data_IF_512318584181
#
_entry.id   IF_512318584181
#
_cell.length_a   1.000
_cell.length_b   1.000
_cell.length_c   1.000
_cell.angle_alpha   90.00
_cell.angle_beta   90.00
_cell.angle_gamma   90.00
#
_symmetry.space_group_name_H-M   'P 1'
#
loop_
_entity.id
_entity.type
_entity.pdbx_description
1 polymer ?
#
# COMPACT_ATOMS: atom_id res chain seq x y z
N UNK A 1 -18.52 9.76 -60.84
CA UNK A 1 -17.53 9.00 -60.14
C UNK A 1 -17.35 8.60 -58.54
N UNK A 2 -17.11 6.97 -58.33
CA UNK A 2 -17.35 6.12 -57.38
C UNK A 2 -15.92 6.63 -56.80
N UNK A 3 -16.08 6.64 -55.45
CA UNK A 3 -15.55 7.09 -54.63
C UNK A 3 -15.13 5.65 -53.25
N UNK A 4 -14.22 4.84 -54.10
CA UNK A 4 -13.82 3.86 -53.67
C UNK A 4 -13.36 3.98 -52.02
N UNK A 5 -14.00 3.93 -50.80
CA UNK A 5 -13.09 4.09 -49.75
C UNK A 5 -12.65 2.74 -49.38
N UNK A 6 -11.61 2.70 -49.15
CA UNK A 6 -10.48 1.65 -48.68
C UNK A 6 -10.04 1.79 -47.00
N UNK A 7 -11.28 0.86 -46.39
CA UNK A 7 -11.18 0.48 -44.93
C UNK A 7 -9.98 0.29 -44.56
N UNK A 8 -8.74 0.50 -44.59
CA UNK A 8 -7.47 0.25 -44.08
C UNK A 8 -8.10 -0.60 -42.64
N UNK A 9 -8.54 -1.57 -42.42
CA UNK A 9 -8.96 -2.17 -41.25
C UNK A 9 -7.50 -2.67 -40.61
N UNK A 10 -6.84 -1.88 -40.29
CA UNK A 10 -5.88 -2.16 -39.17
C UNK A 10 -6.20 -3.06 -38.39
N UNK A 11 -6.13 -4.22 -38.52
CA UNK A 11 -6.01 -5.72 -37.39
C UNK A 11 -5.25 -5.37 -36.65
N UNK A 12 -5.38 -4.52 -35.28
CA UNK A 12 -4.97 -4.41 -34.09
C UNK A 12 -4.64 -5.13 -33.63
N UNK A 13 -3.72 -6.01 -34.29
CA UNK A 13 -2.95 -7.39 -33.88
C UNK A 13 -2.09 -7.32 -32.33
N UNK A 14 -3.55 -8.08 -31.52
CA UNK A 14 -3.38 -8.05 -30.13
C UNK A 14 -1.46 -8.37 -29.71
N UNK A 15 -0.61 -7.65 -30.11
CA UNK A 15 0.65 -8.57 -29.46
C UNK A 15 0.68 -9.19 -28.44
N UNK A 16 0.40 -10.51 -28.06
CA UNK A 16 0.74 -11.01 -27.17
C UNK A 16 1.79 -10.93 -26.27
N UNK A 17 2.09 -10.64 -25.10
CA UNK A 17 3.50 -10.53 -24.47
C UNK A 17 4.10 -11.79 -24.38
N UNK A 18 5.15 -12.19 -24.79
CA UNK A 18 6.33 -12.85 -24.90
C UNK A 18 6.81 -13.24 -23.37
N UNK A 19 5.88 -14.37 -22.81
CA UNK A 19 6.23 -14.51 -21.15
C UNK A 19 7.47 -15.38 -20.68
N UNK A 20 7.81 -16.15 -22.23
CA UNK A 20 9.65 -16.25 -22.02
C UNK A 20 10.59 -15.22 -21.74
N UNK A 21 10.45 -13.80 -22.51
CA UNK A 21 11.14 -12.55 -22.36
C UNK A 21 10.80 -11.76 -20.84
N UNK A 22 9.13 -11.94 -21.01
CA UNK A 22 8.51 -10.82 -19.82
C UNK A 22 8.35 -11.98 -18.43
N UNK A 23 8.85 -12.97 -17.74
CA UNK A 23 8.51 -13.57 -17.05
C UNK A 23 8.05 -12.84 -15.48
N UNK A 24 8.33 -12.11 -15.25
CA UNK A 24 7.63 -11.18 -14.04
C UNK A 24 6.46 -10.49 -14.07
N UNK A 25 6.37 -10.07 -15.79
CA UNK A 25 5.21 -9.38 -16.26
C UNK A 25 3.95 -10.51 -15.87
N UNK A 26 4.22 -11.64 -16.52
CA UNK A 26 3.26 -12.36 -16.44
C UNK A 26 2.96 -13.35 -15.12
N UNK A 27 4.10 -13.54 -14.08
CA UNK A 27 3.61 -13.59 -12.55
C UNK A 27 3.07 -12.47 -12.35
N UNK A 28 2.82 -11.13 -12.33
CA UNK A 28 2.10 -10.13 -11.91
C UNK A 28 0.64 -10.18 -12.56
N UNK A 29 0.61 -10.76 -13.62
CA UNK A 29 -0.99 -11.06 -14.54
C UNK A 29 -1.38 -12.04 -13.67
N UNK A 30 -0.94 -13.51 -13.76
CA UNK A 30 -1.15 -14.70 -13.17
C UNK A 30 -1.41 -14.22 -11.66
N UNK A 31 -0.82 -13.63 -10.92
CA UNK A 31 -1.25 -13.50 -9.27
C UNK A 31 -2.22 -12.74 -9.24
N UNK A 32 -3.02 -11.47 -10.17
CA UNK A 32 -4.11 -11.09 -10.09
C UNK A 32 -5.07 -11.61 -10.48
N UNK A 33 -5.02 -12.77 -11.58
CA UNK A 33 -6.08 -13.91 -11.93
C UNK A 33 -6.30 -14.90 -10.71
N UNK A 34 -5.01 -15.37 -9.88
CA UNK A 34 -5.27 -16.11 -8.61
C UNK A 34 -5.83 -15.52 -7.29
N UNK A 35 -5.60 -13.75 -7.36
CA UNK A 35 -6.59 -13.01 -6.66
C UNK A 35 -7.79 -13.12 -7.03
N UNK A 36 -8.52 -12.91 -8.27
CA UNK A 36 -9.90 -13.29 -8.63
C UNK A 36 -10.32 -14.39 -8.17
N UNK A 37 -9.74 -15.82 -8.41
CA UNK A 37 -10.23 -16.79 -8.21
C UNK A 37 -10.49 -16.77 -6.90
N UNK A 38 -9.19 -16.43 -6.26
CA UNK A 38 -9.42 -16.37 -4.60
C UNK A 38 -10.58 -15.30 -3.42
N UNK A 39 -11.28 -14.59 -4.27
CA UNK A 39 -11.78 -13.69 -4.12
C UNK A 39 -11.14 -12.26 -2.96
N UNK A 40 -9.85 -12.47 -3.69
CA UNK A 40 -8.77 -11.43 -2.79
C UNK A 40 -9.15 -10.07 -3.61
N UNK A 41 -9.50 -9.96 -4.84
CA UNK A 41 -9.98 -8.81 -5.42
C UNK A 41 -11.54 -8.93 -5.76
N UNK A 42 -11.93 -7.80 -6.22
CA UNK A 42 -13.29 -7.65 -6.94
C UNK A 42 -13.18 -8.63 -8.28
N UNK A 43 -14.25 -9.07 -9.03
CA UNK A 43 -14.25 -9.85 -10.51
C UNK A 43 -14.26 -8.67 -11.02
N UNK A 44 -14.19 -7.65 -10.50
CA UNK A 44 -14.71 -6.41 -11.76
C UNK A 44 -13.41 -5.30 -12.08
N UNK A 45 -12.54 -5.58 -10.64
CA UNK A 45 -11.31 -5.05 -11.08
C UNK A 45 -10.78 -5.34 -12.62
N UNK A 46 -9.92 -4.15 -12.59
CA UNK A 46 -9.17 -3.81 -14.26
C UNK A 46 -8.19 -3.67 -14.03
N UNK A 47 -7.10 -4.97 -14.45
CA UNK A 47 -5.54 -4.66 -14.34
C UNK A 47 -5.38 -3.86 -15.16
N UNK A 48 -4.88 -2.21 -15.01
CA UNK A 48 -3.65 -1.55 -15.77
C UNK A 48 -2.66 -2.09 -16.54
N UNK A 49 -2.80 -3.11 -17.79
CA UNK A 49 -1.92 -3.65 -18.48
C UNK A 49 -0.53 -2.68 -18.44
N UNK A 50 -0.67 -1.15 -18.74
CA UNK A 50 0.38 -0.73 -18.77
C UNK A 50 1.25 -0.17 -17.81
N UNK A 51 0.81 -0.03 -16.64
CA UNK A 51 1.45 0.03 -15.07
C UNK A 51 2.14 -1.36 -14.90
N UNK A 52 1.73 -2.40 -14.88
CA UNK A 52 1.90 -3.82 -14.50
C UNK A 52 3.17 -3.88 -14.88
N UNK A 53 3.31 -3.73 -16.38
CA UNK A 53 4.62 -4.01 -17.16
C UNK A 53 5.33 -3.21 -16.62
N UNK A 54 5.10 -1.55 -16.45
CA UNK A 54 6.19 -0.52 -15.55
C UNK A 54 6.45 -1.17 -14.42
N UNK A 55 5.67 -1.49 -13.34
CA UNK A 55 6.34 -2.50 -12.33
C UNK A 55 7.40 -3.46 -12.21
N UNK A 56 6.77 -4.35 -13.64
CA UNK A 56 7.71 -5.73 -14.07
C UNK A 56 9.24 -5.46 -14.32
N UNK A 57 9.50 -4.36 -15.01
CA UNK A 57 11.22 -3.51 -15.37
C UNK A 57 11.74 -3.24 -14.65
N UNK A 58 10.89 -2.11 -12.97
CA UNK A 58 11.35 -1.56 -11.93
C UNK A 58 11.66 -2.73 -11.40
N UNK A 59 10.76 -3.41 -10.89
CA UNK A 59 11.42 -4.90 -10.52
C UNK A 59 12.63 -5.90 -10.53
N UNK A 60 12.34 -6.23 -12.05
CA UNK A 60 13.71 -6.70 -12.38
C UNK A 60 14.95 -6.19 -12.27
N UNK A 61 14.81 -4.72 -12.53
CA UNK A 61 16.19 -3.67 -12.60
C UNK A 61 16.84 -3.81 -11.16
N UNK A 62 15.84 -3.63 -10.11
CA UNK A 62 16.31 -3.49 -8.66
C UNK A 62 16.56 -5.03 -8.35
N UNK A 63 15.98 -6.12 -8.18
CA UNK A 63 16.45 -7.46 -7.64
C UNK A 63 17.40 -7.42 -8.59
N UNK A 64 17.88 -7.21 -9.76
CA UNK A 64 18.88 -7.81 -10.21
C UNK A 64 20.41 -6.66 -9.40
N UNK A 65 19.68 -5.97 -8.98
CA UNK A 65 20.94 -4.79 -8.95
C UNK A 65 21.30 -4.90 -7.16
N UNK A 66 20.33 -5.57 -6.03
CA UNK A 66 20.59 -5.89 -5.33
C UNK A 66 20.56 -7.84 -4.99
N UNK A 67 20.56 -8.36 -5.69
CA UNK A 67 21.24 -10.04 -5.89
C UNK A 67 19.78 -10.57 -5.17
N UNK A 68 18.76 -10.14 -5.57
CA UNK A 68 17.73 -11.16 -4.76
C UNK A 68 16.84 -11.80 -6.16
N UNK A 69 16.18 -12.94 -5.56
CA UNK A 69 15.65 -13.55 -6.41
C UNK A 69 14.25 -12.77 -7.09
N UNK A 70 14.06 -12.46 -8.51
CA UNK A 70 13.21 -11.33 -8.77
C UNK A 70 11.69 -11.88 -8.90
N UNK A 71 11.21 -13.30 -9.09
CA UNK A 71 10.02 -14.45 -8.77
C UNK A 71 9.84 -14.32 -7.62
N UNK A 72 10.48 -14.14 -6.44
CA UNK A 72 10.29 -14.22 -5.05
C UNK A 72 9.82 -12.62 -4.77
N UNK A 73 10.69 -11.79 -5.18
CA UNK A 73 10.51 -10.30 -4.80
C UNK A 73 9.07 -10.15 -5.26
N UNK A 74 8.57 -10.48 -6.28
CA UNK A 74 7.74 -10.03 -7.15
C UNK A 74 6.30 -10.47 -6.18
N UNK A 75 6.70 -12.30 -5.96
CA UNK A 75 5.63 -12.69 -4.90
C UNK A 75 5.44 -11.54 -3.89
N UNK A 76 6.69 -11.30 -2.90
CA UNK A 76 6.25 -10.53 -1.61
C UNK A 76 5.52 -9.30 -1.40
N UNK A 77 5.92 -8.54 -2.73
CA UNK A 77 5.33 -7.24 -3.37
C UNK A 77 3.43 -7.86 -3.28
N UNK A 78 3.24 -8.79 -3.98
CA UNK A 78 2.13 -9.13 -4.21
C UNK A 78 1.30 -9.51 -2.97
N UNK A 79 2.02 -10.00 -1.66
CA UNK A 79 1.41 -10.50 -0.66
C UNK A 79 0.95 -9.06 -0.15
N UNK A 80 2.25 -7.84 0.39
CA UNK A 80 2.20 -6.88 1.14
C UNK A 80 1.39 -5.94 0.67
N UNK A 81 0.93 -5.78 -0.86
CA UNK A 81 0.19 -4.56 -1.42
C UNK A 81 -0.73 -4.58 -2.21
N UNK A 82 -0.31 -5.83 -3.10
CA UNK A 82 -1.01 -5.96 -4.44
C UNK A 82 -0.60 -5.23 -5.28
N UNK A 83 1.19 -4.84 -5.38
CA UNK A 83 1.07 -4.15 -6.19
C UNK A 83 0.75 -2.29 -5.69
N UNK A 84 -0.38 -1.84 -5.23
CA UNK A 84 -0.68 -1.05 -4.62
C UNK A 84 0.34 0.42 -3.93
N UNK A 85 0.54 1.72 -4.61
CA UNK A 85 1.82 2.77 -4.29
C UNK A 85 0.87 3.30 -3.17
N UNK A 86 -0.11 3.62 -2.89
CA UNK A 86 -0.97 4.31 -1.82
C UNK A 86 -0.99 3.27 -0.77
N UNK A 87 -0.41 1.95 -0.75
CA UNK A 87 -0.75 1.18 0.36
C UNK A 87 -0.73 1.16 1.44
N UNK A 88 -1.25 1.73 2.81
CA UNK A 88 -1.05 1.84 3.80
C UNK A 88 -1.67 0.96 5.15
N UNK A 89 -0.89 0.40 5.72
CA UNK A 89 -2.00 -0.40 7.14
C UNK A 89 -1.47 0.95 8.35
N UNK A 90 -3.09 0.93 8.61
CA UNK A 90 -3.37 1.93 9.46
C UNK A 90 -4.27 1.21 10.32
N UNK A 91 -4.31 1.72 11.49
CA UNK A 91 -5.37 1.61 12.49
C UNK A 91 -5.67 2.74 12.97
N UNK A 92 -7.24 2.70 13.68
CA UNK A 92 -7.69 3.83 14.43
C UNK A 92 -7.98 3.98 15.64
N UNK A 93 -7.80 4.56 16.65
CA UNK A 93 -8.07 4.80 17.91
C UNK A 93 -8.52 6.40 17.90
N UNK A 94 -9.09 6.69 19.37
CA UNK A 94 -9.23 7.61 19.88
C UNK A 94 -7.95 8.49 20.65
N UNK A 95 -8.08 9.65 21.12
CA UNK A 95 -7.06 10.02 21.82
C UNK A 95 -7.85 11.57 22.48
N UNK A 96 -7.68 11.78 23.21
CA UNK A 96 -7.98 12.79 24.19
C UNK A 96 -7.46 14.45 23.29
N UNK A 97 -8.39 15.38 23.16
CA UNK A 97 -7.63 16.54 22.39
C UNK A 97 -7.04 17.52 23.55
N UNK A 98 -5.68 17.82 22.92
CA UNK A 98 -5.15 18.75 23.84
C UNK A 98 -5.80 20.46 23.91
N UNK A 99 -5.56 20.94 25.29
CA UNK A 99 -5.86 21.90 25.77
C UNK A 99 -5.87 23.30 24.53
N UNK A 100 -5.06 23.05 24.15
CA UNK A 100 -4.26 23.83 22.64
C UNK A 100 -5.81 23.97 21.35
N UNK A 101 -5.98 22.70 21.17
CA UNK A 101 -7.05 22.23 20.54
C UNK A 101 -8.35 22.70 20.80
N UNK A 102 -8.79 22.29 21.89
CA UNK A 102 -9.89 22.70 22.62
C UNK A 102 -9.62 24.15 22.98
N UNK A 103 -9.19 24.91 22.81
CA UNK A 103 -9.36 26.40 23.27
C UNK A 103 -9.33 26.95 21.45
N UNK A 104 -8.67 26.99 20.80
CA UNK A 104 -8.79 26.93 18.75
C UNK A 104 -10.27 26.75 18.90
N UNK A 105 -10.65 25.43 19.04
CA UNK A 105 -12.21 24.82 18.59
C UNK A 105 -13.03 25.75 19.04
N UNK A 106 -12.79 26.00 20.71
CA UNK A 106 -13.86 26.89 21.29
C UNK A 106 -13.40 28.33 20.60
N UNK A 107 -12.69 29.22 20.33
CA UNK A 107 -13.20 30.26 19.51
C UNK A 107 -13.54 30.48 17.93
N UNK A 108 -13.41 29.20 16.97
CA UNK A 108 -13.96 28.87 16.29
C UNK A 108 -15.27 28.96 16.13
N UNK A 109 -15.85 27.91 17.73
CA UNK A 109 -17.27 28.36 17.95
C UNK A 109 -17.43 29.20 18.34
N UNK A 110 -16.64 30.18 18.84
CA UNK A 110 -17.94 31.29 19.65
C UNK A 110 -17.91 32.70 18.44
N UNK A 111 -17.24 32.47 17.36
CA UNK A 111 -17.48 33.15 16.38
C UNK A 111 -18.88 32.81 15.30
N UNK A 112 -19.23 31.21 15.25
CA UNK A 112 -20.16 30.84 14.46
C UNK A 112 -21.53 30.73 15.12
N UNK A 113 -21.68 31.23 16.80
CA UNK A 113 -22.92 31.30 17.37
C UNK A 113 -23.12 32.47 17.78
N UNK A 114 -22.71 34.23 16.74
CA UNK A 114 -22.61 35.28 16.70
C UNK A 114 -24.17 35.55 15.35
N UNK A 115 -24.48 34.55 15.27
CA UNK A 115 -25.65 35.30 14.13
C UNK A 115 -26.81 33.89 13.24
N UNK A 116 -26.66 33.51 14.28
CA UNK A 116 -28.66 32.68 13.87
C UNK A 116 -28.67 32.03 15.32
N UNK A 117 -30.02 33.06 15.81
CA UNK A 117 -31.17 32.45 16.50
C UNK A 117 -31.91 31.05 15.42
N UNK A 118 -31.72 29.61 16.25
CA UNK A 118 -32.21 28.26 16.16
C UNK A 118 -31.04 27.69 15.66
N UNK A 119 -31.36 26.64 16.70
CA UNK A 119 -30.91 24.92 16.82
C UNK A 119 -30.97 24.22 15.53
N UNK A 120 -29.27 24.03 15.42
CA UNK A 120 -28.96 23.05 13.98
C UNK A 120 -28.07 22.24 14.62
N UNK A 121 -28.21 20.83 14.71
CA UNK A 121 -26.51 19.99 14.71
C UNK A 121 -26.00 19.63 13.27
N UNK A 122 -25.07 20.35 13.10
CA UNK A 122 -24.18 20.06 12.38
C UNK A 122 -23.76 18.97 12.27
N UNK A 123 -23.80 17.72 11.25
CA UNK A 123 -22.47 16.76 10.97
C UNK A 123 -21.11 17.31 10.58
N UNK A 124 -20.33 17.11 11.11
CA UNK A 124 -18.89 17.75 10.52
C UNK A 124 -18.41 16.83 9.93
N UNK A 125 -18.64 17.34 8.13
CA UNK A 125 -17.91 16.57 7.25
C UNK A 125 -16.57 16.38 7.26
N UNK A 126 -16.09 15.13 7.23
CA UNK A 126 -14.87 14.14 7.59
C UNK A 126 -14.47 13.69 8.72
N UNK A 127 -15.42 12.97 8.72
CA UNK A 127 -14.95 11.76 9.76
C UNK A 127 -14.49 11.97 11.41
N UNK A 128 -14.57 13.12 12.06
CA UNK A 128 -14.68 13.57 12.97
C UNK A 128 -16.04 13.16 13.70
N UNK A 129 -16.08 12.15 14.73
CA UNK A 129 -17.28 11.78 15.69
C UNK A 129 -17.00 12.78 16.63
N UNK A 130 -17.62 13.40 17.38
CA UNK A 130 -17.66 14.09 18.90
C UNK A 130 -18.86 13.40 19.83
N UNK A 131 -18.25 12.77 20.53
CA UNK A 131 -18.57 11.91 21.57
C UNK A 131 -19.24 13.37 22.31
N UNK A 132 -20.49 13.85 22.44
CA UNK A 132 -21.30 15.19 22.71
C UNK A 132 -21.40 14.17 24.33
N UNK A 133 -20.95 14.45 25.38
CA UNK A 133 -21.71 14.60 26.56
C UNK A 133 -21.44 15.72 26.83
N UNK A 134 -23.13 16.46 27.32
CA UNK A 134 -23.44 18.01 28.05
C UNK A 134 -22.51 18.50 28.63
N UNK A 135 -22.23 19.73 28.22
CA UNK A 135 -21.72 20.66 29.24
C UNK A 135 -21.63 20.35 30.73
N UNK A 136 -20.81 20.38 31.56
CA UNK A 136 -20.56 21.13 32.54
C UNK A 136 -19.41 20.74 33.01
N UNK A 137 -18.39 21.63 33.75
CA UNK A 137 -17.31 21.18 34.38
C UNK A 137 -16.39 19.92 34.68
N UNK A 138 -15.58 19.69 33.34
CA UNK A 138 -14.79 18.26 33.39
C UNK A 138 -14.43 17.23 31.87
N UNK A 139 -15.34 17.97 30.85
CA UNK A 139 -15.38 17.18 29.46
C UNK A 139 -14.26 16.83 28.69
N UNK A 140 -13.50 15.73 28.92
CA UNK A 140 -12.88 15.50 28.11
C UNK A 140 -13.29 15.24 26.96
N UNK A 141 -12.62 15.72 25.56
CA UNK A 141 -13.02 15.73 24.25
C UNK A 141 -12.00 15.15 23.84
N UNK A 142 -12.27 13.62 23.06
CA UNK A 142 -11.85 12.72 22.16
C UNK A 142 -11.77 13.47 20.68
N UNK A 143 -10.89 12.79 19.95
CA UNK A 143 -10.85 13.03 18.31
C UNK A 143 -9.94 11.39 17.70
N UNK A 144 -10.56 11.17 16.67
CA UNK A 144 -11.10 10.04 15.72
C UNK A 144 -9.11 10.28 15.38
N UNK A 145 -8.16 9.49 15.58
CA UNK A 145 -6.75 9.45 15.27
C UNK A 145 -6.66 8.36 14.33
N UNK A 146 -5.93 8.44 12.68
CA UNK A 146 -5.73 7.30 12.04
C UNK A 146 -3.95 7.24 12.43
N UNK A 147 -3.29 6.00 12.83
CA UNK A 147 -1.92 6.11 13.08
C UNK A 147 -1.75 4.53 11.87
N UNK A 148 -1.22 5.14 10.99
CA UNK A 148 -0.17 4.31 9.76
C UNK A 148 1.00 3.99 10.38
N UNK A 149 1.83 2.35 10.18
CA UNK A 149 2.27 2.21 10.47
C UNK A 149 3.27 1.20 9.67
N UNK A 150 2.38 1.06 8.48
CA UNK A 150 3.66 0.40 7.23
C UNK A 150 3.11 1.23 6.07
N UNK A 151 3.79 1.46 4.77
CA UNK A 151 3.87 2.25 4.03
C UNK A 151 4.20 1.56 2.56
N UNK A 152 3.51 2.09 1.31
CA UNK A 152 3.98 1.90 0.18
C UNK A 152 4.00 1.00 -0.44
N UNK A 153 4.65 0.07 -1.71
CA UNK A 153 4.19 -1.09 -1.86
C UNK A 153 4.83 -2.21 -1.60
N UNK A 154 5.89 -1.77 -0.76
CA UNK A 154 6.40 -2.93 0.38
C UNK A 154 6.25 -2.72 1.21
N UNK A 155 5.10 -2.27 1.93
CA UNK A 155 4.39 -2.04 3.14
C UNK A 155 6.00 -2.15 4.39
N UNK A 156 6.88 -1.06 4.11
CA UNK A 156 7.64 -0.70 5.40
C UNK A 156 7.08 -0.33 6.03
N UNK A 157 7.51 -0.39 7.67
CA UNK A 157 7.35 -0.38 8.87
C UNK A 157 8.10 0.85 9.20
N UNK A 158 7.21 1.51 9.84
CA UNK A 158 7.39 3.46 10.38
C UNK A 158 9.28 2.88 11.09
N UNK A 159 9.21 2.04 12.24
CA UNK A 159 10.43 1.64 13.04
C UNK A 159 11.74 1.69 11.43
N UNK A 160 11.25 0.67 10.66
CA UNK A 160 12.08 0.17 9.49
C UNK A 160 12.28 1.41 8.97
N UNK A 161 11.52 2.35 8.31
CA UNK A 161 11.61 3.37 7.44
C UNK A 161 12.91 4.74 8.44
N UNK A 162 12.26 4.94 9.50
CA UNK A 162 13.33 5.52 10.62
C UNK A 162 14.70 4.97 10.42
N UNK A 163 14.87 3.73 10.75
CA UNK A 163 16.27 3.16 10.67
C UNK A 163 17.01 3.06 10.03
N UNK A 164 16.71 3.31 8.54
CA UNK A 164 16.88 3.50 7.14
C UNK A 164 16.82 4.84 6.42
N UNK A 165 16.44 5.66 7.26
CA UNK A 165 16.18 7.07 7.08
C UNK A 165 15.45 7.11 5.20
N UNK A 166 14.68 6.10 5.03
CA UNK A 166 13.80 6.24 4.41
C UNK A 166 12.39 7.70 4.45
N UNK A 167 12.29 8.12 3.37
CA UNK A 167 11.15 9.25 3.56
C UNK A 167 9.61 8.50 3.11
N UNK A 168 9.43 9.04 3.86
CA UNK A 168 7.65 7.95 3.94
C UNK A 168 6.62 8.47 2.84
N UNK A 169 7.05 9.94 2.20
CA UNK A 169 6.32 10.41 1.44
C UNK A 169 6.49 9.69 0.19
N UNK A 170 7.80 9.58 -0.07
CA UNK A 170 8.16 8.79 -1.41
C UNK A 170 7.84 7.47 -1.53
N UNK A 171 7.91 6.90 -0.31
CA UNK A 171 7.42 5.64 -0.02
C UNK A 171 6.22 5.54 -0.81
N UNK A 172 5.15 6.11 -0.18
CA UNK A 172 3.64 6.29 -1.09
C UNK A 172 3.29 6.96 -2.12
N UNK A 173 4.31 7.83 -2.69
CA UNK A 173 4.02 8.66 -4.08
C UNK A 173 5.52 8.38 -5.03
N UNK A 174 6.46 7.90 -4.92
CA UNK A 174 7.44 7.45 -5.67
C UNK A 174 7.85 5.90 -6.12
N UNK A 175 7.31 5.17 -7.18
CA UNK A 175 6.74 3.52 -7.63
C UNK A 175 8.25 2.94 -7.21
N UNK A 176 9.54 3.63 -7.80
CA UNK A 176 10.75 3.10 -7.65
C UNK A 176 11.30 2.65 -6.45
N UNK A 177 11.30 4.40 -5.81
CA UNK A 177 11.79 4.51 -4.29
C UNK A 177 11.31 3.31 -3.48
N UNK A 178 9.83 3.08 -3.81
CA UNK A 178 9.11 2.44 -2.57
C UNK A 178 9.59 0.89 -3.10
N UNK A 179 9.77 0.23 -4.14
CA UNK A 179 10.20 -0.59 -4.51
C UNK A 179 11.62 -0.79 -4.13
N UNK A 180 12.53 0.21 -4.26
CA UNK A 180 13.76 -0.03 -4.29
C UNK A 180 14.23 0.08 -2.66
N UNK A 181 13.35 0.77 -2.06
CA UNK A 181 13.66 0.52 -0.54
C UNK A 181 13.11 -0.68 -0.08
N UNK A 182 12.47 -1.60 -0.10
CA UNK A 182 11.98 -2.96 -0.02
C UNK A 182 13.33 -4.08 -0.03
N UNK A 183 13.69 -3.77 -1.38
CA UNK A 183 14.63 -4.52 -1.76
C UNK A 183 15.98 -4.12 -0.50
N UNK A 184 16.16 -2.95 -0.61
CA UNK A 184 17.06 -2.97 0.50
C UNK A 184 17.22 -3.26 1.87
N UNK A 185 15.89 -3.30 2.27
CA UNK A 185 15.92 -4.25 3.45
C UNK A 185 15.57 -5.33 3.64
N UNK A 186 14.95 -6.35 2.65
CA UNK A 186 15.02 -7.73 1.80
C UNK A 186 16.28 -7.85 2.32
N UNK A 187 17.54 -7.01 1.33
CA UNK A 187 18.76 -7.28 1.22
C UNK A 187 19.75 -7.61 2.64
N UNK A 188 19.48 -6.99 3.47
CA UNK A 188 19.76 -6.51 4.66
C UNK A 188 19.33 -8.00 5.26
N UNK A 189 18.74 -8.66 5.56
CA UNK A 189 17.42 -9.61 5.82
C UNK A 189 18.97 -10.70 5.14
N UNK A 190 18.87 -11.04 3.85
CA UNK A 190 19.73 -11.89 2.99
C UNK A 190 21.28 -12.30 4.04
N UNK A 191 21.98 -10.89 3.95
CA UNK A 191 22.65 -10.92 4.77
C UNK A 191 23.12 -11.39 6.02
N UNK A 192 21.92 -11.08 6.81
CA UNK A 192 22.24 -11.29 8.82
C UNK A 192 21.84 -12.74 8.49
N UNK A 193 21.08 -13.21 7.42
CA UNK A 193 20.07 -14.29 7.67
C UNK A 193 20.27 -16.08 7.08
N UNK A 194 20.65 -15.21 5.71
CA UNK A 194 21.26 -16.39 4.83
C UNK A 194 21.94 -18.21 5.03
N UNK A 195 23.07 -17.35 6.09
CA UNK A 195 23.96 -18.60 6.45
C UNK A 195 23.48 -19.62 7.49
N UNK A 196 22.29 -19.29 8.23
CA UNK A 196 21.81 -19.31 9.12
C UNK A 196 20.25 -20.17 8.87
N UNK A 197 19.91 -19.56 7.64
CA UNK A 197 18.21 -19.93 7.06
C UNK A 197 18.13 -19.86 5.55
N UNK A 198 18.89 -20.51 5.14
CA UNK A 198 19.30 -20.68 3.71
C UNK A 198 18.43 -20.76 2.79
N UNK A 199 17.57 -20.86 3.43
CA UNK A 199 15.76 -21.63 2.74
C UNK A 199 14.56 -20.39 2.67
N UNK A 200 14.22 -19.75 4.22
CA UNK A 200 13.37 -18.87 4.63
C UNK A 200 13.91 -18.13 5.12
N UNK A 201 15.14 -17.12 5.08
CA UNK A 201 15.87 -15.62 5.84
C UNK A 201 14.72 -15.05 5.23
N UNK A 202 14.06 -15.03 3.80
CA UNK A 202 13.21 -13.77 3.88
C UNK A 202 11.75 -13.73 4.02
N UNK A 203 11.33 -14.66 4.96
CA UNK A 203 10.25 -14.71 6.01
C UNK A 203 10.82 -13.63 6.64
N UNK A 204 11.83 -13.36 7.13
CA UNK A 204 12.11 -12.30 8.56
C UNK A 204 11.65 -11.28 8.03
N UNK A 205 11.13 -10.72 6.90
CA UNK A 205 11.05 -9.67 5.96
C UNK A 205 9.54 -8.81 7.17
N UNK A 206 8.99 -10.18 7.07
CA UNK A 206 7.54 -10.10 7.45
C UNK A 206 7.26 -9.90 9.49
N UNK A 207 8.04 -11.22 10.18
CA UNK A 207 7.95 -11.40 11.51
C UNK A 207 9.32 -12.36 11.66
N UNK A 208 10.06 -11.76 13.49
CA UNK A 208 11.26 -12.14 13.32
C UNK A 208 10.26 -13.69 14.16
N UNK A 209 9.32 -13.88 14.47
CA UNK A 209 8.61 -15.07 15.01
C UNK A 209 9.01 -16.06 14.24
N UNK A 210 8.82 -18.13 14.30
CA UNK A 210 8.95 -18.92 13.10
C UNK A 210 7.71 -19.24 12.79
N UNK A 211 6.67 -19.22 13.84
CA UNK A 211 5.10 -19.38 13.96
C UNK A 211 4.35 -18.06 12.90
N UNK A 212 4.71 -16.67 12.66
CA UNK A 212 3.95 -16.28 12.12
C UNK A 212 5.07 -16.18 10.28
N UNK A 213 6.00 -16.35 10.82
CA UNK A 213 7.11 -16.14 9.35
C UNK A 213 6.37 -18.03 8.59
N UNK A 214 6.19 -18.64 9.12
CA UNK A 214 5.71 -20.29 8.33
C UNK A 214 4.10 -19.72 7.63
N UNK A 215 3.22 -19.06 8.73
CA UNK A 215 2.38 -18.25 7.60
C UNK A 215 2.48 -17.86 6.34
N UNK A 216 3.44 -16.72 6.85
CA UNK A 216 3.75 -15.74 5.63
C UNK A 216 4.46 -16.48 4.75
N UNK A 217 4.80 -17.19 5.13
CA UNK A 217 5.48 -18.29 3.97
C UNK A 217 4.58 -18.60 2.67
N UNK A 218 3.46 -19.29 3.41
CA UNK A 218 2.35 -20.01 2.74
C UNK A 218 1.87 -19.07 2.05
N UNK A 219 1.80 -17.73 2.49
CA UNK A 219 1.21 -16.60 1.61
C UNK A 219 2.12 -16.28 0.57
N UNK A 220 3.07 -16.16 0.65
CA UNK A 220 4.07 -15.82 -0.65
C UNK A 220 4.53 -17.02 -1.68
N UNK A 221 3.83 -18.23 -1.28
CA UNK A 221 4.61 -19.37 -2.13
C UNK A 221 3.31 -19.60 -2.79
N UNK A 222 1.90 -18.86 -2.55
CA UNK A 222 1.05 -18.98 -3.10
C UNK A 222 1.11 -17.55 -4.63
N UNK A 223 2.20 -16.98 -4.94
CA UNK A 223 2.43 -15.94 -5.63
C UNK A 223 3.44 -16.65 -6.67
N UNK A 224 3.87 -17.48 -6.39
CA UNK A 224 5.37 -17.57 -7.14
C UNK A 224 4.94 -18.57 -8.06
#
# INVERSE_FOLDING_TARGET
MRHVLIFLILSSTLYAVDCKRNKIYCQILNNFKTAKKLKLVSKTYKVNKKKMFKISNIIYKIAKRYKIDARLYTAILMQESKYDLGAKNCTSGITELSHEEIAEKKSKCIEKFKTVDGMFLNPLQDGDFVLIDRCVNGVKRFKKVKICFDFGMSQINYTTANRYDFDIEQLTTDLEYSIESGAIVLRDFQRGYKKREPIDWWTRYNSPTRSNRRIYEEHVKRWM
#
